data_IF_499812305611
#
_entry.id   IF_499812305611
#
_cell.length_a   1.000
_cell.length_b   1.000
_cell.length_c   1.000
_cell.angle_alpha   90.00
_cell.angle_beta   90.00
_cell.angle_gamma   90.00
#
_symmetry.space_group_name_H-M   'P 1'
#
loop_
_entity.id
_entity.type
_entity.pdbx_description
1 polymer ?
#
# COMPACT_ATOMS: atom_id res chain seq x y z
N UNK A 1 -19.55 74.68 -9.98
CA UNK A 1 -18.15 74.00 -9.99
C UNK A 1 -18.58 72.88 -11.54
N UNK A 2 -17.97 73.04 -12.43
CA UNK A 2 -17.30 72.48 -13.98
C UNK A 2 -16.22 71.32 -13.39
N UNK A 3 -16.32 70.82 -12.90
CA UNK A 3 -14.96 69.20 -13.07
C UNK A 3 -14.11 69.60 -14.43
N UNK A 4 -13.28 69.16 -14.23
CA UNK A 4 -12.60 69.74 -16.15
C UNK A 4 -12.49 68.26 -16.52
N UNK A 5 -12.64 68.15 -17.65
CA UNK A 5 -13.28 66.69 -18.27
C UNK A 5 -11.93 65.39 -18.21
N UNK A 6 -10.93 66.46 -18.22
CA UNK A 6 -9.56 65.15 -17.93
C UNK A 6 -9.56 64.64 -16.12
N UNK A 7 -10.06 65.77 -15.60
CA UNK A 7 -9.86 64.90 -13.97
C UNK A 7 -11.04 64.28 -13.67
N UNK A 8 -12.08 64.22 -14.62
CA UNK A 8 -13.54 63.01 -14.50
C UNK A 8 -12.79 61.53 -15.38
N UNK A 9 -12.42 61.83 -16.20
CA UNK A 9 -11.37 60.90 -17.25
C UNK A 9 -10.84 60.07 -15.70
N UNK A 10 -9.89 60.34 -15.43
CA UNK A 10 -8.68 59.63 -14.22
C UNK A 10 -9.53 58.87 -13.41
N UNK A 11 -10.76 59.91 -12.22
CA UNK A 11 -11.36 59.53 -11.96
C UNK A 11 -12.67 58.33 -12.08
N UNK A 12 -12.85 58.28 -13.15
CA UNK A 12 -13.22 56.68 -13.49
C UNK A 12 -12.33 55.73 -14.16
N UNK A 13 -11.22 55.92 -14.54
CA UNK A 13 -9.95 55.16 -14.66
C UNK A 13 -9.68 54.78 -13.50
N UNK A 14 -9.33 55.22 -12.10
CA UNK A 14 -8.84 54.79 -10.97
C UNK A 14 -10.67 53.69 -10.21
N UNK A 15 -11.33 53.95 -10.70
CA UNK A 15 -12.42 53.52 -10.58
C UNK A 15 -12.69 52.46 -10.85
N UNK A 16 -12.62 52.50 -12.05
CA UNK A 16 -13.13 50.91 -12.85
C UNK A 16 -11.35 50.02 -12.40
N UNK A 17 -10.43 50.41 -12.28
CA UNK A 17 -9.37 49.56 -12.15
C UNK A 17 -9.37 49.02 -10.84
N UNK A 18 -9.99 49.50 -9.53
CA UNK A 18 -10.10 48.95 -8.45
C UNK A 18 -11.30 48.55 -7.96
N UNK A 19 -12.35 48.43 -9.58
CA UNK A 19 -13.88 47.35 -9.40
C UNK A 19 -13.13 46.18 -9.78
N UNK A 20 -12.11 46.24 -11.09
CA UNK A 20 -11.87 45.21 -11.64
C UNK A 20 -10.57 44.68 -10.58
N UNK A 21 -10.18 44.78 -9.98
CA UNK A 21 -8.89 44.33 -8.58
C UNK A 21 -9.78 43.92 -7.75
N UNK A 22 -10.67 44.60 -6.84
CA UNK A 22 -11.93 43.58 -6.60
C UNK A 22 -12.39 42.67 -6.64
N UNK A 23 -12.88 42.22 -8.01
CA UNK A 23 -13.21 40.84 -8.42
C UNK A 23 -12.21 39.73 -8.60
N UNK A 24 -11.31 39.95 -8.66
CA UNK A 24 -10.01 39.07 -9.11
C UNK A 24 -10.11 38.66 -7.79
N UNK A 25 -10.61 38.80 -6.81
CA UNK A 25 -10.58 37.76 -5.18
C UNK A 25 -10.92 36.18 -5.56
N UNK A 26 -10.64 35.37 -6.07
CA UNK A 26 -10.89 34.31 -6.04
C UNK A 26 -10.56 33.36 -5.13
N UNK A 27 -11.95 33.17 -4.26
CA UNK A 27 -11.02 32.06 -3.12
C UNK A 27 -10.71 31.12 -3.00
N UNK A 28 -9.37 30.67 -1.92
CA UNK A 28 -8.30 29.82 -2.56
C UNK A 28 -9.25 28.55 -2.10
N UNK A 29 -9.55 27.99 -3.67
CA UNK A 29 -10.10 26.27 -3.41
C UNK A 29 -9.32 25.66 -2.58
N UNK A 30 -9.94 25.03 -1.51
CA UNK A 30 -9.50 23.85 -0.47
C UNK A 30 -9.00 22.66 -1.38
N UNK A 31 -7.90 22.43 -1.64
CA UNK A 31 -7.46 20.99 -2.36
C UNK A 31 -8.40 20.39 -1.26
N UNK A 32 -9.26 19.62 -1.95
CA UNK A 32 -9.82 18.29 -1.46
C UNK A 32 -9.00 16.87 -1.58
N UNK A 33 -7.86 16.93 -0.62
CA UNK A 33 -6.97 15.55 -0.56
C UNK A 33 -7.76 14.49 -0.59
N UNK A 34 -7.78 13.44 -2.21
CA UNK A 34 -8.21 12.12 -2.21
C UNK A 34 -8.31 11.45 -1.43
N UNK A 35 -9.12 11.25 -0.16
CA UNK A 35 -8.67 10.06 0.36
C UNK A 35 -9.21 8.72 -0.12
N UNK A 36 -8.26 7.88 -0.42
CA UNK A 36 -8.10 7.00 -1.33
C UNK A 36 -8.62 5.25 0.04
N UNK A 37 -10.13 5.57 -0.64
CA UNK A 37 -11.01 4.53 0.37
C UNK A 37 -9.99 3.06 -0.46
N UNK A 38 -9.95 2.83 0.60
CA UNK A 38 -9.28 1.22 0.87
C UNK A 38 -9.96 0.82 0.43
N UNK A 39 -10.55 -0.50 -0.21
CA UNK A 39 -11.06 -1.75 -0.04
C UNK A 39 -11.49 -2.41 1.15
N UNK A 40 -12.82 -2.79 1.69
CA UNK A 40 -12.90 -3.27 2.58
C UNK A 40 -13.10 -5.00 2.40
N UNK A 41 -12.51 -5.61 3.40
CA UNK A 41 -11.99 -6.92 3.05
C UNK A 41 -12.78 -7.76 4.05
N UNK A 42 -13.41 -7.11 5.32
CA UNK A 42 -14.16 -7.09 6.40
C UNK A 42 -15.18 -8.34 6.42
N UNK A 43 -16.20 -8.14 5.80
CA UNK A 43 -17.19 -8.77 5.38
C UNK A 43 -17.09 -9.90 4.49
N UNK A 44 -15.99 -10.23 3.57
CA UNK A 44 -15.38 -11.42 2.88
C UNK A 44 -14.87 -12.42 3.86
N UNK A 45 -14.03 -11.70 4.73
CA UNK A 45 -12.93 -12.78 5.21
C UNK A 45 -14.33 -13.10 6.50
N UNK A 46 -15.08 -12.54 7.20
CA UNK A 46 -16.00 -13.32 8.07
C UNK A 46 -16.87 -14.07 7.76
N UNK A 47 -17.04 -14.40 6.27
CA UNK A 47 -17.88 -15.01 5.88
C UNK A 47 -16.84 -16.66 5.65
N UNK A 48 -15.51 -15.72 5.26
CA UNK A 48 -14.97 -16.91 4.65
C UNK A 48 -13.95 -18.26 5.75
N UNK A 49 -13.97 -17.02 7.01
CA UNK A 49 -13.44 -17.56 7.96
C UNK A 49 -13.91 -19.35 8.09
N UNK A 50 -14.91 -19.61 8.52
CA UNK A 50 -15.06 -20.83 9.00
C UNK A 50 -15.03 -21.73 8.09
N UNK A 51 -14.38 -21.64 6.72
CA UNK A 51 -13.93 -22.62 5.67
C UNK A 51 -12.47 -23.04 6.01
N UNK A 52 -11.96 -22.28 6.42
CA UNK A 52 -10.46 -22.48 6.77
C UNK A 52 -10.00 -23.84 8.07
N UNK A 53 -10.02 -25.07 7.63
CA UNK A 53 -9.43 -25.87 8.47
C UNK A 53 -7.85 -26.16 8.72
N UNK A 54 -7.23 -26.77 9.39
CA UNK A 54 -6.44 -27.35 9.58
C UNK A 54 -6.10 -28.11 9.24
N UNK A 55 -5.31 -29.26 8.19
CA UNK A 55 -5.32 -30.13 7.74
C UNK A 55 -4.01 -31.35 8.39
N UNK A 56 -3.80 -32.10 8.77
CA UNK A 56 -2.75 -33.07 9.31
C UNK A 56 -2.87 -34.37 8.83
N UNK A 57 -2.19 -34.69 7.53
CA UNK A 57 -2.03 -36.13 7.42
C UNK A 57 -0.91 -37.18 8.38
N UNK A 58 -1.67 -37.81 8.77
CA UNK A 58 -1.46 -38.82 9.81
C UNK A 58 -0.97 -40.49 9.36
N UNK A 59 -0.86 -40.54 7.76
CA UNK A 59 -0.79 -42.06 7.02
C UNK A 59 0.78 -42.31 6.83
N UNK A 60 1.16 -43.03 7.31
CA UNK A 60 2.66 -43.43 6.98
C UNK A 60 1.90 -44.08 5.65
N UNK A 61 2.79 -43.85 4.20
CA UNK A 61 2.70 -44.25 3.48
C UNK A 61 3.83 -45.74 3.33
N UNK A 62 3.29 -46.93 3.09
CA UNK A 62 4.04 -47.96 2.77
C UNK A 62 4.60 -47.96 1.58
N UNK A 63 5.86 -47.59 1.60
CA UNK A 63 6.73 -47.56 0.42
C UNK A 63 6.94 -49.23 0.48
N UNK A 64 6.21 -49.90 -0.63
CA UNK A 64 6.93 -50.88 -1.36
C UNK A 64 7.67 -51.56 -1.36
N UNK A 65 8.33 -52.24 0.03
CA UNK A 65 9.88 -52.22 -0.17
C UNK A 65 10.60 -53.17 -1.73
N UNK A 66 11.77 -52.40 -2.15
CA UNK A 66 11.87 -53.33 -3.03
C UNK A 66 12.15 -54.25 -2.99
N UNK A 67 11.47 -55.53 -3.78
CA UNK A 67 11.03 -56.92 -3.42
C UNK A 67 12.82 -57.23 -3.84
N UNK A 68 12.76 -58.90 -3.16
CA UNK A 68 13.89 -59.71 -3.12
C UNK A 68 15.07 -59.44 -4.24
N UNK A 69 16.03 -58.52 -3.61
CA UNK A 69 16.96 -57.93 -5.27
C UNK A 69 17.29 -56.92 -4.84
N UNK A 70 17.05 -55.91 -4.17
CA UNK A 70 17.63 -54.47 -3.84
C UNK A 70 19.36 -54.68 -3.44
N UNK A 71 20.18 -54.29 -4.43
CA UNK A 71 21.79 -53.83 -3.73
C UNK A 71 22.03 -53.72 -2.52
N UNK A 72 22.17 -54.02 -1.97
CA UNK A 72 23.35 -53.96 -0.37
C UNK A 72 23.47 -52.74 0.21
N UNK A 73 23.16 -52.72 1.90
CA UNK A 73 23.87 -51.64 2.65
C UNK A 73 25.23 -51.15 2.97
N UNK A 74 25.51 -49.81 2.26
CA UNK A 74 27.08 -49.78 3.02
C UNK A 74 26.93 -48.37 2.15
N UNK A 75 27.00 -47.09 2.15
CA UNK A 75 27.95 -46.15 2.31
C UNK A 75 28.00 -45.43 3.76
N UNK A 76 28.70 -44.67 5.10
CA UNK A 76 28.64 -44.05 5.57
C UNK A 76 28.19 -42.85 4.94
N UNK A 77 27.50 -41.73 5.55
CA UNK A 77 27.19 -40.52 5.18
C UNK A 77 28.74 -39.68 5.68
N UNK A 78 29.06 -38.97 4.99
CA UNK A 78 29.95 -38.07 5.89
C UNK A 78 29.35 -37.45 7.15
N UNK A 79 29.54 -37.23 8.12
CA UNK A 79 29.13 -36.78 9.31
C UNK A 79 29.33 -34.84 8.90
N UNK A 80 28.45 -33.96 8.83
CA UNK A 80 28.38 -32.85 8.94
C UNK A 80 29.45 -32.51 10.16
N UNK A 81 30.82 -31.93 9.62
CA UNK A 81 32.07 -31.40 10.73
C UNK A 81 30.63 -30.04 11.60
N UNK A 82 30.96 -30.70 12.67
CA UNK A 82 30.16 -29.71 13.78
C UNK A 82 30.72 -28.73 13.96
N UNK A 83 30.09 -27.64 13.54
CA UNK A 83 30.20 -26.06 13.40
C UNK A 83 30.36 -25.68 14.73
N UNK A 84 31.28 -25.27 15.31
CA UNK A 84 31.50 -24.61 16.84
C UNK A 84 30.39 -23.62 16.31
N UNK A 85 29.30 -23.59 17.29
CA UNK A 85 28.72 -22.38 18.47
C UNK A 85 29.60 -21.48 18.76
N UNK A 86 30.12 -20.23 18.26
CA UNK A 86 30.48 -19.68 18.46
C UNK A 86 30.02 -18.49 19.88
N UNK A 87 30.05 -19.07 20.88
CA UNK A 87 29.94 -18.20 22.06
C UNK A 87 29.76 -16.90 22.00
N UNK A 88 29.34 -16.32 22.76
CA UNK A 88 29.00 -14.68 23.02
C UNK A 88 30.26 -14.06 23.47
N UNK A 89 30.35 -13.07 22.68
CA UNK A 89 31.42 -11.74 23.46
C UNK A 89 30.35 -10.43 23.09
#
# INVERSE_FOLDING_TARGET
>A
MTVSNAYFRRFLTVVAASVMMSAAYVPASVAQTPTVALPDFTGIVEKADPAVVNIRTTATVPVRGPGPGAPGPGRPVPEPASEPAAVAA
#
